data_IF_653163874165
#
_entry.id   IF_653163874165
#
_cell.length_a   1.000
_cell.length_b   1.000
_cell.length_c   1.000
_cell.angle_alpha   90.00
_cell.angle_beta   90.00
_cell.angle_gamma   90.00
#
_symmetry.space_group_name_H-M   'P 1'
#
loop_
_entity.id
_entity.type
_entity.pdbx_description
1 polymer ?
#
# COMPACT_ATOMS: atom_id res chain seq x y z
N UNK A 1 -6.33 12.73 17.54
CA UNK A 1 -5.41 12.56 16.74
C UNK A 1 -5.72 11.26 15.86
N UNK A 2 -5.53 10.93 14.95
CA UNK A 2 -5.33 9.69 14.58
C UNK A 2 -4.29 10.13 13.03
N UNK A 3 -3.55 9.44 13.03
CA UNK A 3 -2.90 9.71 12.00
C UNK A 3 -1.68 8.63 11.64
N UNK A 4 -1.60 8.02 10.63
CA UNK A 4 -0.33 6.67 10.30
C UNK A 4 0.43 6.84 9.22
N UNK A 5 1.31 6.52 9.05
CA UNK A 5 2.43 6.81 8.07
C UNK A 5 3.39 5.56 7.82
N UNK A 6 3.59 4.97 6.92
CA UNK A 6 3.99 2.87 6.45
C UNK A 6 4.69 3.40 5.40
N UNK A 7 5.89 2.71 5.10
CA UNK A 7 6.30 2.62 4.04
C UNK A 7 6.32 0.92 4.08
N UNK A 8 6.08 0.17 3.12
CA UNK A 8 6.24 -1.69 2.99
C UNK A 8 6.00 -2.00 1.24
N UNK A 9 5.97 -2.92 1.21
CA UNK A 9 5.70 -3.36 0.00
C UNK A 9 4.21 -3.77 -0.24
N UNK A 10 3.63 -3.72 -1.58
CA UNK A 10 2.64 -4.24 -1.76
C UNK A 10 2.43 -5.77 -1.74
N UNK A 11 1.89 -6.85 -1.56
CA UNK A 11 1.67 -7.95 -1.58
C UNK A 11 1.15 -8.97 -2.81
N UNK A 12 0.13 -8.12 -2.87
CA UNK A 12 -0.87 -8.66 -4.13
C UNK A 12 -0.91 -7.43 -5.25
N UNK A 13 -1.37 -8.11 -6.56
CA UNK A 13 -1.17 -6.91 -7.51
C UNK A 13 -2.78 -6.10 -6.68
N UNK A 14 -2.48 -4.79 -6.62
CA UNK A 14 -3.65 -4.35 -6.57
C UNK A 14 -5.49 -4.58 -8.01
N UNK A 15 -6.32 -4.65 -7.15
CA UNK A 15 -7.31 -4.66 -8.06
C UNK A 15 -8.14 -3.51 -7.14
N UNK A 16 -8.33 -2.44 -8.27
CA UNK A 16 -9.86 -1.30 -7.84
C UNK A 16 -11.17 -1.93 -8.24
N UNK A 17 -11.86 -1.98 -7.39
CA UNK A 17 -13.53 -2.21 -7.64
C UNK A 17 -14.09 -1.18 -7.36
N UNK A 18 -15.27 -0.80 -8.37
CA UNK A 18 -16.26 0.23 -8.10
C UNK A 18 -17.53 -0.31 -7.00
N UNK A 19 -18.17 0.91 -6.93
CA UNK A 19 -19.02 0.84 -5.96
C UNK A 19 -20.38 0.86 -6.71
N UNK A 20 -21.54 0.56 -6.13
CA UNK A 20 -22.52 1.01 -6.80
C UNK A 20 -23.21 2.15 -7.32
N UNK A 21 -22.43 3.18 -6.50
CA UNK A 21 -22.43 4.49 -7.19
C UNK A 21 -21.16 4.87 -8.06
N UNK A 22 -20.22 4.03 -8.27
CA UNK A 22 -19.06 4.33 -9.19
C UNK A 22 -17.99 4.41 -8.55
N UNK A 23 -18.05 4.54 -7.61
CA UNK A 23 -17.07 5.25 -6.52
C UNK A 23 -15.58 3.67 -6.40
N UNK A 24 -14.83 4.01 -6.97
CA UNK A 24 -13.36 3.13 -7.14
C UNK A 24 -12.78 3.02 -5.58
N UNK A 25 -12.91 1.62 -5.57
CA UNK A 25 -11.91 1.55 -3.88
C UNK A 25 -10.95 1.00 -4.25
N UNK A 26 -9.90 0.24 -3.66
CA UNK A 26 -8.64 -0.88 -3.76
C UNK A 26 -8.54 -1.08 -1.94
N UNK A 27 -8.29 -2.42 -2.35
CA UNK A 27 -8.21 -2.93 -0.80
C UNK A 27 -6.65 -3.55 -1.54
N UNK A 28 -5.85 -3.86 0.04
CA UNK A 28 -4.50 -4.06 -0.23
C UNK A 28 -3.64 -4.38 0.82
N UNK A 29 -2.85 -5.38 1.34
CA UNK A 29 -1.96 -5.81 2.23
C UNK A 29 -0.85 -4.87 1.53
N UNK A 30 -0.78 -4.41 2.69
CA UNK A 30 1.32 -3.47 3.14
C UNK A 30 2.06 -4.52 3.59
N UNK A 31 3.08 -5.20 3.75
CA UNK A 31 3.99 -5.76 4.46
C UNK A 31 5.23 -4.52 4.61
N UNK A 32 4.99 -4.27 6.16
CA UNK A 32 5.84 -3.43 6.64
C UNK A 32 6.97 -3.86 7.43
N UNK A 33 7.55 -4.28 7.73
CA UNK A 33 9.30 -4.27 8.53
C UNK A 33 9.00 -3.59 9.43
N UNK A 34 9.06 -4.29 10.69
CA UNK A 34 9.76 -3.42 11.79
C UNK A 34 11.14 -3.39 12.03
N UNK A 35 11.35 -2.90 12.91
CA UNK A 35 13.12 -2.03 13.12
C UNK A 35 13.91 -3.58 13.75
N UNK A 36 13.34 -4.07 14.21
CA UNK A 36 13.89 -5.28 14.93
C UNK A 36 13.80 -6.88 14.56
N UNK A 37 14.84 -7.71 14.17
CA UNK A 37 15.14 -8.65 13.68
C UNK A 37 15.09 -10.14 14.62
N UNK A 38 14.40 -10.73 14.29
CA UNK A 38 15.22 -12.08 14.99
C UNK A 38 16.07 -12.88 15.10
N UNK A 39 15.80 -14.20 15.39
CA UNK A 39 17.08 -14.55 16.22
C UNK A 39 18.05 -15.17 14.79
N UNK A 40 17.38 -15.50 13.63
CA UNK A 40 17.95 -15.61 12.27
C UNK A 40 18.62 -14.26 11.71
N UNK A 41 18.34 -12.68 12.12
CA UNK A 41 18.89 -11.94 11.12
C UNK A 41 18.18 -11.72 10.35
N UNK A 42 16.78 -12.27 10.31
CA UNK A 42 15.90 -11.18 9.36
C UNK A 42 14.36 -10.30 10.04
N UNK A 43 14.11 -10.14 9.67
CA UNK A 43 13.81 -8.26 9.84
C UNK A 43 12.20 -9.03 9.97
N UNK A 44 11.27 -8.77 11.76
CA UNK A 44 9.82 -9.52 11.73
C UNK A 44 8.99 -8.33 10.76
N UNK A 45 8.02 -9.12 10.12
CA UNK A 45 6.88 -8.02 9.15
C UNK A 45 5.67 -8.05 9.14
N UNK A 46 5.03 -6.78 9.20
CA UNK A 46 3.31 -7.01 9.85
C UNK A 46 3.12 -6.74 8.47
N UNK A 47 1.73 -7.03 8.78
CA UNK A 47 0.98 -7.37 7.44
C UNK A 47 -0.70 -6.48 7.42
N UNK A 48 -0.56 -5.19 7.01
CA UNK A 48 -1.81 -3.90 7.42
C UNK A 48 -2.64 -4.12 6.73
N UNK A 49 -3.57 -4.25 6.53
CA UNK A 49 -4.72 -3.92 6.06
C UNK A 49 -5.03 -2.63 5.47
N UNK A 50 -4.84 -1.65 4.05
CA UNK A 50 -5.41 -1.20 3.93
C UNK A 50 -6.22 -0.49 2.81
N UNK A 51 -7.15 0.14 2.95
CA UNK A 51 -7.93 0.74 2.08
C UNK A 51 -7.70 2.26 1.27
N UNK A 52 -7.85 1.97 0.15
CA UNK A 52 -7.79 3.41 -0.67
C UNK A 52 -8.97 3.61 -1.58
N UNK A 53 -9.36 5.35 -1.63
CA UNK A 53 -10.28 5.56 -2.15
C UNK A 53 -10.87 6.59 -3.18
N UNK A 54 -11.72 6.53 -4.12
CA UNK A 54 -11.20 7.42 -5.16
C UNK A 54 -9.45 7.75 -6.12
N UNK A 55 -9.71 8.87 -5.46
CA UNK A 55 -8.31 9.39 -6.72
C UNK A 55 -7.26 8.52 -6.30
N UNK A 56 -6.76 8.13 -4.93
CA UNK A 56 -5.71 7.01 -4.45
C UNK A 56 -6.60 5.72 -4.91
N UNK A 57 -7.56 5.14 -4.80
CA UNK A 57 -7.50 3.75 -5.54
C UNK A 57 -7.15 4.17 -7.07
N UNK A 58 -7.20 5.01 -7.69
CA UNK A 58 -7.04 4.66 -9.39
C UNK A 58 -5.69 5.32 -9.46
N UNK A 59 -5.06 5.74 -8.51
CA UNK A 59 -3.42 5.93 -8.34
C UNK A 59 -2.61 4.55 -8.48
N UNK A 60 -3.59 3.86 -7.42
CA UNK A 60 -3.13 2.84 -7.05
C UNK A 60 -3.04 1.94 -7.80
N UNK A 61 -4.12 1.37 -8.59
CA UNK A 61 -4.75 0.52 -9.16
C UNK A 61 -3.70 0.92 -10.82
N UNK A 62 -3.40 2.27 -11.37
CA UNK A 62 -2.91 2.01 -12.34
C UNK A 62 -1.27 2.38 -12.48
N UNK A 63 -0.53 2.76 -11.38
CA UNK A 63 0.55 2.79 -11.28
C UNK A 63 1.27 1.47 -10.05
N UNK A 64 0.67 1.70 -9.46
CA UNK A 64 1.67 0.42 -7.90
C UNK A 64 1.19 -0.91 -8.33
N UNK A 65 2.73 -1.90 -8.40
CA UNK A 65 2.39 -3.47 -8.78
C UNK A 65 2.68 -3.90 -7.64
N UNK A 66 2.34 -5.00 -7.67
CA UNK A 66 2.92 -6.13 -6.67
C UNK A 66 4.38 -6.03 -6.20
N UNK A 67 4.96 -6.20 -4.83
CA UNK A 67 5.92 -6.20 -4.92
C UNK A 67 6.89 -4.53 -4.72
N UNK A 68 5.78 -3.77 -5.43
CA UNK A 68 6.11 -2.29 -5.40
C UNK A 68 6.58 -1.69 -3.28
N UNK A 69 7.43 -1.16 -3.70
CA UNK A 69 7.59 -0.12 -2.25
C UNK A 69 7.02 0.91 -2.60
N UNK A 70 6.26 1.49 -1.05
CA UNK A 70 5.47 2.93 -1.31
C UNK A 70 5.67 3.42 0.05
N UNK A 71 5.02 4.26 -0.06
CA UNK A 71 4.60 5.22 1.20
C UNK A 71 3.34 5.76 1.38
N UNK A 72 2.51 5.14 2.20
CA UNK A 72 1.28 5.51 2.07
C UNK A 72 0.84 6.49 4.01
N UNK A 73 0.14 7.37 3.41
CA UNK A 73 -0.10 8.20 4.87
C UNK A 73 -1.86 7.73 4.80
N UNK A 74 -1.93 7.70 6.26
CA UNK A 74 -3.71 7.94 6.62
C UNK A 74 -4.52 7.61 7.63
N UNK A 75 -5.05 7.11 8.36
CA UNK A 75 -5.67 7.29 9.54
C UNK A 75 -6.14 5.51 9.78
N UNK A 76 -6.29 5.38 11.02
CA UNK A 76 -6.64 3.85 11.20
C UNK A 76 -8.35 4.15 11.48
N UNK A 77 -9.03 2.74 10.81
CA UNK A 77 -10.54 2.99 10.76
C UNK A 77 -10.67 1.62 11.48
N UNK A 78 -11.79 1.18 12.24
CA UNK A 78 -12.04 -0.01 12.53
C UNK A 78 -13.38 -0.24 12.00
N UNK A 79 -13.87 -0.87 11.72
CA UNK A 79 -15.61 -1.37 11.53
C UNK A 79 -16.14 -2.34 11.76
N UNK A 80 -17.14 -2.89 12.26
CA UNK A 80 -17.93 -4.17 12.64
C UNK A 80 -18.83 -4.68 12.03
N UNK A 81 -19.25 -5.57 11.87
CA UNK A 81 -20.17 -6.62 11.20
C UNK A 81 -20.67 -7.75 11.64
N UNK A 82 -21.66 -8.13 11.79
CA UNK A 82 -22.45 -9.51 12.23
C UNK A 82 -22.42 -10.53 11.40
N UNK A 83 -22.15 -11.80 11.21
CA UNK A 83 -22.18 -12.72 10.01
C UNK A 83 -23.60 -13.32 9.94
N UNK A 84 -23.85 -14.12 8.95
CA UNK A 84 -25.01 -14.48 8.89
C UNK A 84 -25.34 -15.66 9.82
N UNK A 85 -24.65 -16.34 10.64
CA UNK A 85 -24.03 -16.84 11.82
C UNK A 85 -24.91 -15.69 13.21
N UNK A 86 -24.98 -14.50 13.14
CA UNK A 86 -24.85 -14.15 13.69
C UNK A 86 -23.39 -13.51 14.91
N UNK A 87 -22.90 -13.85 14.54
CA UNK A 87 -21.55 -13.89 15.06
C UNK A 87 -20.83 -12.55 14.81
N UNK A 88 -20.23 -11.82 15.53
CA UNK A 88 -19.84 -10.20 15.89
C UNK A 88 -18.53 -10.41 14.63
N UNK A 89 -18.34 -9.86 14.05
CA UNK A 89 -16.64 -9.35 13.14
C UNK A 89 -16.09 -8.20 13.29
N UNK A 90 -15.36 -7.59 13.81
CA UNK A 90 -14.60 -6.13 13.39
C UNK A 90 -13.18 -6.58 12.26
N UNK A 91 -12.36 -5.67 11.63
CA UNK A 91 -11.19 -5.15 10.94
C UNK A 91 -10.74 -4.13 11.67
N UNK A 92 -9.64 -3.80 11.22
CA UNK A 92 -9.02 -2.82 12.00
C UNK A 92 -8.12 -2.38 10.51
N UNK A 93 -8.32 -1.57 9.55
CA UNK A 93 -7.65 -1.50 8.49
C UNK A 93 -7.41 0.68 8.68
N UNK A 94 -6.02 0.62 7.34
CA UNK A 94 -5.82 2.21 7.40
C UNK A 94 -6.59 2.74 5.90
N UNK A 95 -7.06 3.85 6.38
CA UNK A 95 -7.89 4.31 5.28
C UNK A 95 -6.58 5.29 4.89
N UNK A 96 -6.43 5.37 3.65
CA UNK A 96 -4.89 6.13 2.73
C UNK A 96 -6.06 7.58 2.07
N UNK A 97 -4.59 8.11 2.71
CA UNK A 97 -5.45 9.38 2.34
C UNK A 97 -3.76 9.93 1.34
N UNK A 98 -2.55 9.37 1.22
CA UNK A 98 -1.90 9.75 0.40
C UNK A 98 -0.83 8.53 0.08
N UNK A 99 -0.49 8.68 -1.00
CA UNK A 99 0.75 7.43 -1.60
C UNK A 99 1.57 7.99 -2.28
N UNK A 100 2.58 7.60 -2.54
CA UNK A 100 3.72 7.69 -2.88
C UNK A 100 4.59 6.51 -3.47
N UNK A 101 4.77 6.34 -4.42
CA UNK A 101 5.81 5.59 -5.25
C UNK A 101 7.38 5.29 -4.60
N UNK A 102 7.89 4.90 -4.18
CA UNK A 102 9.33 4.67 -3.52
C UNK A 102 10.15 3.63 -4.15
N UNK A 103 9.32 3.28 -5.39
CA UNK A 103 10.55 1.96 -5.94
C UNK A 103 11.28 2.36 -6.77
N UNK A 104 12.41 2.01 -6.76
CA UNK A 104 13.84 2.40 -7.43
C UNK A 104 13.25 2.34 -9.11
N UNK A 105 13.43 3.35 -10.39
CA UNK A 105 13.66 3.20 -11.09
C UNK A 105 13.75 1.69 -12.14
N UNK A 106 15.53 1.62 -11.40
CA UNK A 106 16.35 0.70 -11.89
C UNK A 106 15.74 -0.67 -12.18
N UNK A 107 14.61 -0.89 -11.31
CA UNK A 107 14.06 -1.96 -11.00
C UNK A 107 12.96 -1.90 -12.60
N UNK A 108 12.90 -1.32 -13.41
CA UNK A 108 11.85 -1.17 -14.69
C UNK A 108 12.84 -1.59 -15.49
N UNK A 109 13.18 -2.58 -16.39
CA UNK A 109 13.52 -3.20 -17.54
C UNK A 109 13.83 -2.12 -18.73
N UNK A 110 12.66 -2.10 -18.99
CA UNK A 110 12.83 -1.49 -20.71
C UNK A 110 13.21 -0.25 -20.29
N UNK A 111 12.80 0.83 -19.35
CA UNK A 111 13.20 1.73 -19.19
C UNK A 111 14.68 2.19 -18.78
N UNK A 112 15.76 1.42 -18.33
CA UNK A 112 16.52 1.32 -17.42
C UNK A 112 17.07 2.64 -17.81
N UNK A 113 18.19 2.33 -18.70
CA UNK A 113 18.91 3.05 -19.05
C UNK A 113 18.57 4.26 -19.43
N UNK A 114 17.23 5.11 -19.95
CA UNK A 114 16.87 5.89 -19.96
C UNK A 114 16.56 6.93 -18.62
N UNK A 115 16.13 5.86 -17.58
CA UNK A 115 15.85 6.34 -16.30
C UNK A 115 17.26 6.54 -15.78
N UNK A 116 18.15 6.04 -15.91
CA UNK A 116 19.45 6.27 -15.16
C UNK A 116 20.09 7.49 -15.22
N UNK A 117 20.12 7.81 -16.78
CA UNK A 117 20.14 8.84 -17.41
C UNK A 117 19.83 10.55 -16.62
N UNK A 118 18.56 9.87 -16.53
CA UNK A 118 17.73 10.96 -15.71
C UNK A 118 18.03 11.46 -14.24
N UNK A 119 18.21 9.91 -13.87
CA UNK A 119 18.70 10.40 -12.16
C UNK A 119 19.91 10.77 -11.94
N UNK A 120 20.76 10.45 -13.21
CA UNK A 120 21.96 11.16 -12.58
C UNK A 120 22.35 13.08 -12.70
N UNK A 121 21.56 13.07 -13.75
CA UNK A 121 20.57 14.75 -14.04
C UNK A 121 20.03 15.13 -12.84
N UNK A 122 20.17 14.70 -11.97
CA UNK A 122 19.14 15.04 -10.70
C UNK A 122 20.16 15.40 -9.61
N UNK A 123 19.75 16.43 -8.17
CA UNK A 123 20.77 16.78 -7.82
C UNK A 123 20.56 15.49 -6.49
N UNK A 124 20.67 14.94 -6.21
CA UNK A 124 20.26 13.82 -5.77
C UNK A 124 20.25 11.96 -5.76
#
# INVERSE_FOLDING_TARGET
MNKVVLIGRITKEPEIKYTQSGVGVVSFTLAVDRDVKDDNGNYLTDFINCVAWRNQAEFIANWIKKGYLIAISGAIQTRSWQTSNGENRSTTEVIVDSVKNLTPKENKPEEKQEEKQKDLDLPF
#
